data_IF_465954407065
#
_entry.id   IF_465954407065
#
_cell.length_a   1.000
_cell.length_b   1.000
_cell.length_c   1.000
_cell.angle_alpha   90.00
_cell.angle_beta   90.00
_cell.angle_gamma   90.00
#
_symmetry.space_group_name_H-M   'P 1'
#
loop_
_entity.id
_entity.type
_entity.pdbx_description
1 polymer ?
#
# COMPACT_ATOMS: atom_id res chain seq x y z
N UNK A 1 3.97 21.51 20.88
CA UNK A 1 3.19 22.91 21.58
C UNK A 1 2.12 23.93 20.74
N UNK A 2 0.94 23.69 21.27
CA UNK A 2 -0.08 24.47 20.02
C UNK A 2 0.09 25.90 20.27
N UNK A 3 0.10 26.75 19.34
CA UNK A 3 0.64 27.94 19.42
C UNK A 3 -0.54 28.60 19.93
N UNK A 4 -0.42 29.15 21.03
CA UNK A 4 -1.37 30.05 22.17
C UNK A 4 -1.34 31.21 21.55
N UNK A 5 -2.46 32.13 21.41
CA UNK A 5 -2.40 33.46 21.64
C UNK A 5 -2.50 34.14 22.68
N UNK A 6 -1.17 34.74 22.70
CA UNK A 6 -0.99 35.02 24.07
C UNK A 6 -1.73 36.72 24.67
N UNK A 7 -2.78 36.80 24.24
CA UNK A 7 -3.93 37.69 25.70
C UNK A 7 -5.48 36.61 25.70
N UNK A 8 -5.84 35.55 24.89
CA UNK A 8 -7.22 35.50 25.25
C UNK A 8 -7.47 33.76 25.91
N UNK A 9 -6.05 32.86 25.46
CA UNK A 9 -6.30 31.43 26.02
C UNK A 9 -7.38 30.54 25.02
N UNK A 10 -7.51 31.39 23.96
CA UNK A 10 -8.32 30.72 23.40
C UNK A 10 -7.45 29.63 22.07
N UNK A 11 -7.19 29.02 21.53
CA UNK A 11 -6.89 27.69 20.61
C UNK A 11 -7.15 28.76 19.26
N UNK A 12 -5.78 28.97 18.79
CA UNK A 12 -6.20 29.32 17.02
C UNK A 12 -7.22 28.72 16.48
N UNK A 13 -7.49 27.36 16.68
CA UNK A 13 -8.07 26.73 15.82
C UNK A 13 -9.62 27.14 16.11
N UNK A 14 -9.99 27.06 17.93
CA UNK A 14 -11.04 27.39 18.24
C UNK A 14 -11.71 28.77 17.54
N UNK A 15 -10.85 30.34 17.20
CA UNK A 15 -11.04 31.33 17.42
C UNK A 15 -10.96 31.46 15.54
N UNK A 16 -10.55 30.39 15.12
CA UNK A 16 -10.68 29.85 13.77
C UNK A 16 -12.43 29.54 13.21
N UNK A 17 -12.52 28.95 13.85
CA UNK A 17 -13.93 27.95 13.99
C UNK A 17 -14.99 28.99 14.18
N UNK A 18 -14.92 29.53 15.18
CA UNK A 18 -15.87 30.51 15.85
C UNK A 18 -16.30 31.53 14.66
N UNK A 19 -14.85 32.11 13.91
CA UNK A 19 -14.93 33.48 13.21
C UNK A 19 -15.76 32.78 12.00
N UNK A 20 -16.03 31.31 11.59
CA UNK A 20 -16.90 30.80 10.60
C UNK A 20 -18.33 30.26 11.15
N UNK A 21 -18.54 29.60 12.16
CA UNK A 21 -19.65 29.72 12.37
C UNK A 21 -19.76 28.53 12.85
N UNK A 22 -18.68 27.10 12.70
CA UNK A 22 -17.96 26.36 12.52
C UNK A 22 -17.80 25.99 14.39
N UNK A 23 -17.83 24.97 14.71
CA UNK A 23 -17.53 23.77 16.23
C UNK A 23 -16.73 24.12 16.74
N UNK A 24 -16.26 24.47 18.02
CA UNK A 24 -14.89 24.25 18.42
C UNK A 24 -13.71 22.94 17.76
N UNK A 25 -13.00 23.45 17.82
CA UNK A 25 -11.56 21.88 17.22
C UNK A 25 -11.80 21.54 18.72
N UNK A 26 -11.92 20.05 19.24
CA UNK A 26 -11.71 19.20 20.55
C UNK A 26 -10.10 18.88 19.57
N UNK A 27 -9.32 19.37 20.21
CA UNK A 27 -7.37 18.59 20.01
C UNK A 27 -7.28 17.44 20.66
N UNK A 28 -8.01 16.99 21.85
CA UNK A 28 -7.93 15.56 22.06
C UNK A 28 -8.50 14.97 20.69
N UNK A 29 -9.03 14.64 19.93
CA UNK A 29 -9.33 14.04 19.01
C UNK A 29 -8.30 14.45 17.92
N UNK A 30 -8.03 15.27 17.96
CA UNK A 30 -6.37 16.11 16.49
C UNK A 30 -5.56 14.70 16.90
N UNK A 31 -5.16 14.64 18.26
CA UNK A 31 -3.94 13.50 18.91
C UNK A 31 -4.41 12.42 19.08
N UNK A 32 -5.35 11.92 18.78
CA UNK A 32 -6.13 10.60 18.75
C UNK A 32 -5.60 10.00 17.39
N UNK A 33 -5.20 8.58 17.59
CA UNK A 33 -5.09 7.42 16.09
C UNK A 33 -6.28 7.97 15.13
N UNK A 34 -5.97 8.43 13.75
CA UNK A 34 -7.18 8.44 12.44
C UNK A 34 -7.18 7.19 12.82
N UNK A 35 -8.12 6.34 12.44
CA UNK A 35 -8.81 4.91 12.13
C UNK A 35 -8.50 5.10 10.12
N UNK A 36 -8.07 6.25 9.83
CA UNK A 36 -7.47 6.54 8.09
C UNK A 36 -6.15 6.06 8.02
N UNK A 37 -5.77 6.23 8.94
CA UNK A 37 -3.95 6.54 9.51
C UNK A 37 -3.12 4.83 10.00
N UNK A 38 -4.53 4.05 10.72
CA UNK A 38 -3.40 3.35 11.96
C UNK A 38 -3.04 2.43 10.89
N UNK A 39 -2.13 1.29 11.95
CA UNK A 39 -1.92 0.14 10.27
C UNK A 39 -2.65 -0.75 11.11
N UNK A 40 -2.70 -1.81 10.12
CA UNK A 40 -3.59 -3.08 9.68
C UNK A 40 -3.04 -3.72 10.81
N UNK A 41 -2.36 -3.91 12.06
CA UNK A 41 -1.79 -4.71 13.02
C UNK A 41 -2.49 -4.66 14.26
N UNK A 42 -1.88 -5.11 15.28
CA UNK A 42 -2.57 -5.12 16.51
C UNK A 42 -2.10 -4.20 17.30
N UNK A 43 -1.18 -3.40 16.91
CA UNK A 43 -0.59 -1.86 17.06
C UNK A 43 -1.31 -0.75 16.79
N UNK A 44 -2.37 -1.13 15.87
CA UNK A 44 -3.10 -0.01 15.03
C UNK A 44 -4.53 -0.36 15.47
N UNK A 45 -5.04 -1.43 15.85
CA UNK A 45 -6.24 -1.73 16.39
C UNK A 45 -6.06 -1.09 17.58
N UNK A 46 -4.96 -1.70 18.63
CA UNK A 46 -4.68 -1.31 19.97
C UNK A 46 -5.03 0.22 20.32
N UNK A 47 -4.22 1.14 19.42
CA UNK A 47 -4.40 2.44 19.15
C UNK A 47 -6.16 2.89 18.98
N UNK A 48 -6.24 2.15 18.09
CA UNK A 48 -7.85 2.93 18.28
C UNK A 48 -8.90 2.16 19.02
N UNK A 49 -8.81 0.76 19.33
CA UNK A 49 -9.55 0.58 20.37
C UNK A 49 -9.47 1.16 21.97
N UNK A 50 -8.62 1.95 22.03
CA UNK A 50 -8.24 2.49 23.52
C UNK A 50 -8.66 4.09 23.21
N UNK A 51 -9.13 4.13 22.25
CA UNK A 51 -10.02 5.66 22.19
C UNK A 51 -11.32 5.05 22.74
N UNK A 52 -11.70 4.51 23.01
CA UNK A 52 -13.31 3.99 23.69
C UNK A 52 -14.30 5.07 22.70
N UNK A 53 -13.87 4.78 21.75
CA UNK A 53 -14.95 5.47 20.50
C UNK A 53 -15.26 4.69 19.80
N UNK A 54 -17.04 3.99 19.40
CA UNK A 54 -17.37 3.17 18.38
C UNK A 54 -17.44 3.76 17.30
N UNK A 55 -17.43 5.06 16.62
CA UNK A 55 -17.65 5.42 15.37
C UNK A 55 -15.65 5.19 14.93
N UNK A 56 -15.04 5.54 15.80
CA UNK A 56 -13.45 5.15 15.40
C UNK A 56 -13.51 4.18 14.95
N UNK A 57 -13.54 2.90 15.99
CA UNK A 57 -13.57 1.47 15.44
C UNK A 57 -14.63 1.24 14.26
N UNK A 58 -15.88 1.38 13.92
CA UNK A 58 -16.52 1.35 13.30
C UNK A 58 -15.62 2.29 11.15
N UNK A 59 -15.32 3.27 11.36
CA UNK A 59 -14.12 3.62 10.30
C UNK A 59 -13.43 2.84 10.67
N UNK A 60 -12.54 2.29 11.44
CA UNK A 60 -10.88 1.11 11.50
C UNK A 60 -11.37 -0.08 10.80
N UNK A 61 -12.82 -0.93 10.94
CA UNK A 61 -13.31 -2.08 10.60
C UNK A 61 -13.42 -2.16 9.16
N UNK A 62 -14.58 -0.31 8.82
CA UNK A 62 -14.92 -0.21 7.07
C UNK A 62 -13.85 -0.64 6.32
N UNK A 63 -12.88 0.25 7.17
CA UNK A 63 -11.41 -0.02 5.87
C UNK A 63 -10.65 -1.08 6.69
N UNK A 64 -10.74 -1.93 7.00
CA UNK A 64 -10.12 -3.35 7.05
C UNK A 64 -11.14 -4.44 5.92
N UNK A 65 -12.16 -4.28 6.10
CA UNK A 65 -13.27 -4.80 5.29
C UNK A 65 -12.89 -4.17 3.41
N UNK A 66 -12.86 -2.98 3.35
CA UNK A 66 -12.08 -2.29 2.08
C UNK A 66 -10.65 -2.89 1.94
N UNK A 67 -9.88 -3.15 2.44
CA UNK A 67 -8.70 -3.68 2.60
C UNK A 67 -8.60 -5.18 2.12
N UNK A 68 -10.44 -5.83 2.78
CA UNK A 68 -9.99 -7.27 2.21
C UNK A 68 -10.38 -7.91 0.57
N UNK A 69 -11.35 -6.43 0.22
CA UNK A 69 -11.86 -6.76 -1.42
C UNK A 69 -13.57 -6.68 -1.42
N UNK A 70 -13.79 -6.76 0.34
CA UNK A 70 -15.01 -6.23 0.29
C UNK A 70 -15.79 -5.03 0.53
N UNK A 71 -17.18 -5.17 0.48
CA UNK A 71 -18.03 -3.67 1.08
C UNK A 71 -18.90 -4.16 2.01
N UNK A 72 -18.96 -2.97 2.68
CA UNK A 72 -20.32 -3.03 3.75
C UNK A 72 -21.58 -3.07 3.64
N UNK A 73 -22.69 -3.95 3.88
CA UNK A 73 -24.01 -3.66 3.23
C UNK A 73 -24.97 -3.75 4.36
N UNK A 74 -24.56 -3.40 5.38
CA UNK A 74 -25.19 -3.34 6.46
C UNK A 74 -24.68 -1.90 7.73
N UNK A 75 -24.84 -0.62 7.72
CA UNK A 75 -24.66 -0.04 8.82
C UNK A 75 -24.48 -0.67 10.28
N UNK A 76 -26.10 -1.03 10.70
CA UNK A 76 -26.63 -0.98 11.62
C UNK A 76 -25.75 -2.41 12.44
N UNK A 77 -25.27 -3.24 11.17
CA UNK A 77 -24.09 -4.52 11.57
C UNK A 77 -22.89 -4.69 12.08
N UNK A 78 -22.65 -3.72 11.12
CA UNK A 78 -21.08 -2.79 10.84
C UNK A 78 -21.11 -2.60 12.66
N UNK A 79 -21.74 -1.47 12.74
CA UNK A 79 -21.48 -1.01 14.27
C UNK A 79 -22.10 -1.46 15.55
N UNK A 80 -22.53 -2.54 15.39
CA UNK A 80 -22.88 -3.56 16.10
C UNK A 80 -21.75 -4.84 16.49
N UNK A 81 -20.65 -4.78 15.69
CA UNK A 81 -19.93 -5.81 15.46
C UNK A 81 -18.64 -4.82 15.66
N UNK A 82 -18.61 -3.76 15.42
CA UNK A 82 -17.11 -2.62 15.83
C UNK A 82 -17.38 -2.53 17.30
N UNK A 83 -18.78 -2.10 18.17
CA UNK A 83 -18.45 -2.04 19.15
C UNK A 83 -18.50 -2.59 20.18
N UNK A 84 -17.90 -4.44 19.78
CA UNK A 84 -17.67 -5.18 20.72
C UNK A 84 -15.98 -5.31 20.81
N UNK A 85 -15.59 -4.55 19.81
CA UNK A 85 -13.88 -4.38 20.04
C UNK A 85 -13.65 -2.93 20.62
N UNK A 86 -14.57 -2.47 21.02
CA UNK A 86 -14.04 -0.73 21.95
C UNK A 86 -13.65 -1.26 23.16
N UNK A 87 -13.05 -0.41 23.72
CA UNK A 87 -12.45 -0.64 25.43
C UNK A 87 -11.79 -1.95 25.14
N UNK A 88 -11.07 -2.43 24.31
CA UNK A 88 -10.34 -4.08 24.20
C UNK A 88 -9.74 -5.24 25.07
N UNK A 89 -10.59 -4.94 26.13
CA UNK A 89 -10.72 -5.54 27.42
C UNK A 89 -10.99 -6.86 26.82
N UNK A 90 -10.17 -8.14 26.35
CA UNK A 90 -9.74 -9.30 25.63
C UNK A 90 -10.20 -9.31 24.23
N UNK A 91 -10.06 -8.58 23.55
CA UNK A 91 -10.13 -8.23 21.86
C UNK A 91 -8.87 -8.01 21.29
N UNK A 92 -8.43 -8.91 20.31
CA UNK A 92 -7.53 -8.48 19.15
C UNK A 92 -7.40 -8.04 18.05
N UNK A 93 -6.70 -7.52 17.40
CA UNK A 93 -6.69 -7.92 15.63
C UNK A 93 -6.81 -9.29 15.41
N UNK A 94 -6.05 -10.22 15.58
CA UNK A 94 -6.01 -11.59 15.05
C UNK A 94 -7.50 -11.90 15.35
N UNK A 95 -8.44 -11.78 16.41
CA UNK A 95 -9.62 -12.37 16.86
C UNK A 95 -10.64 -11.44 15.86
N UNK A 96 -10.28 -10.15 15.03
CA UNK A 96 -11.38 -9.16 14.62
C UNK A 96 -11.17 -9.88 13.34
N UNK A 97 -10.06 -10.18 12.20
CA UNK A 97 -9.60 -10.61 11.30
C UNK A 97 -10.02 -11.95 11.25
N UNK A 98 -10.23 -12.85 11.97
CA UNK A 98 -10.75 -13.96 12.14
C UNK A 98 -12.08 -14.06 11.91
N UNK A 99 -12.70 -13.32 12.64
CA UNK A 99 -13.92 -12.91 12.62
C UNK A 99 -14.62 -12.44 11.19
N UNK A 100 -13.90 -11.18 10.49
CA UNK A 100 -13.73 -10.83 9.28
C UNK A 100 -13.42 -11.66 8.08
N UNK A 101 -12.69 -12.76 8.46
CA UNK A 101 -12.69 -13.80 7.25
C UNK A 101 -13.14 -15.05 7.34
N UNK A 102 -14.41 -15.22 8.46
CA UNK A 102 -15.82 -15.64 8.23
C UNK A 102 -16.73 -15.04 7.18
N UNK A 103 -16.24 -14.40 6.89
CA UNK A 103 -17.10 -13.32 5.52
C UNK A 103 -18.76 -13.03 6.15
N UNK A 104 -18.83 -12.52 7.55
CA UNK A 104 -19.94 -12.12 7.88
C UNK A 104 -20.90 -11.97 6.98
N UNK A 105 -22.56 -11.82 7.07
CA UNK A 105 -23.67 -11.91 6.01
C UNK A 105 -23.84 -9.99 5.85
N UNK A 106 -23.08 -9.30 6.74
CA UNK A 106 -22.97 -7.53 6.11
C UNK A 106 -22.28 -7.71 5.76
N UNK A 107 -21.72 -7.94 4.88
CA UNK A 107 -20.01 -8.23 3.98
C UNK A 107 -20.60 -8.63 2.70
N UNK A 108 -20.02 -8.11 1.27
CA UNK A 108 -20.09 -8.38 0.33
C UNK A 108 -18.65 -8.91 -0.14
N UNK A 109 -17.72 -9.80 -0.17
CA UNK A 109 -16.68 -10.17 -0.41
C UNK A 109 -16.45 -10.09 -2.19
N UNK A 110 -16.02 -9.14 -3.15
CA UNK A 110 -15.92 -9.34 -4.70
C UNK A 110 -14.96 -10.17 -5.07
N UNK A 111 -15.46 -11.46 -5.99
CA UNK A 111 -14.84 -11.72 -6.89
C UNK A 111 -13.28 -11.20 -7.72
N UNK A 112 -14.21 -10.35 -8.11
CA UNK A 112 -13.30 -9.35 -8.94
C UNK A 112 -12.50 -8.42 -8.37
N UNK A 113 -12.24 -8.37 -7.21
CA UNK A 113 -11.34 -7.38 -6.23
C UNK A 113 -9.83 -7.83 -6.55
N UNK A 114 -9.14 -6.48 -6.60
CA UNK A 114 -8.04 -6.93 -7.17
C UNK A 114 -6.94 -6.31 -6.40
N UNK A 115 -5.41 -6.37 -6.33
CA UNK A 115 -4.37 -5.97 -5.30
C UNK A 115 -4.29 -4.46 -6.35
N UNK A 116 -4.79 -3.39 -5.36
CA UNK A 116 -4.48 -2.10 -6.48
C UNK A 116 -3.52 -0.93 -5.56
N UNK A 117 -2.91 -0.19 -6.00
CA UNK A 117 -2.32 1.20 -5.54
C UNK A 117 -2.97 1.74 -4.57
N UNK A 118 -3.17 2.37 -3.47
CA UNK A 118 -3.76 2.64 -2.41
C UNK A 118 -3.66 4.17 -2.94
N UNK A 119 -4.83 4.92 -3.13
CA UNK A 119 -4.87 6.37 -3.65
C UNK A 119 -4.98 7.39 -2.91
N UNK A 120 -4.76 7.32 -1.26
CA UNK A 120 -4.55 7.46 0.42
C UNK A 120 -3.02 7.96 0.27
N UNK A 121 -2.05 6.75 -0.44
CA UNK A 121 -0.97 6.70 0.34
C UNK A 121 -0.43 7.85 -0.57
N UNK A 122 1.12 8.15 -0.20
CA UNK A 122 1.98 8.98 -1.11
C UNK A 122 2.52 8.80 -1.67
N UNK A 123 2.82 9.14 -3.55
CA UNK A 123 2.92 8.74 -4.62
C UNK A 123 4.31 8.36 -4.48
N UNK A 124 5.28 8.56 -3.48
CA UNK A 124 6.50 7.94 -3.13
C UNK A 124 6.95 6.87 -2.51
N UNK A 125 6.17 7.04 -1.78
CA UNK A 125 5.68 5.08 -0.75
C UNK A 125 4.89 4.39 -1.97
N UNK A 126 4.54 5.12 -3.05
CA UNK A 126 3.97 3.77 -4.10
C UNK A 126 4.72 3.62 -4.98
N UNK A 127 5.59 4.97 -5.45
CA UNK A 127 6.99 4.31 -6.29
C UNK A 127 8.15 3.62 -5.63
N UNK A 128 8.13 3.44 -4.18
CA UNK A 128 9.27 2.55 -3.77
C UNK A 128 8.55 1.01 -3.57
N UNK A 129 7.68 0.72 -3.71
CA UNK A 129 6.68 -0.37 -3.42
C UNK A 129 7.01 -0.88 -5.28
N UNK A 130 6.53 -0.22 -5.99
CA UNK A 130 6.69 -0.67 -7.12
C UNK A 130 8.52 -1.16 -7.79
N UNK A 131 9.05 0.00 -7.23
CA UNK A 131 10.46 -0.64 -7.19
C UNK A 131 10.95 -2.19 -6.67
N UNK A 132 10.52 -1.91 -5.41
CA UNK A 132 10.12 -3.05 -4.41
C UNK A 132 9.75 -4.30 -5.43
N UNK A 133 8.14 -4.35 -5.91
CA UNK A 133 7.93 -5.60 -6.77
C UNK A 133 8.30 -5.64 -7.46
N UNK A 134 8.88 -4.99 -8.92
CA UNK A 134 10.10 -5.27 -9.76
C UNK A 134 11.03 -5.88 -9.63
N UNK A 135 11.86 -5.88 -8.41
CA UNK A 135 13.15 -6.39 -8.21
C UNK A 135 12.93 -8.13 -7.79
N UNK A 136 11.49 -8.35 -8.01
CA UNK A 136 10.83 -10.07 -6.96
C UNK A 136 11.62 -11.04 -8.47
N UNK A 137 11.97 -11.76 -8.34
CA UNK A 137 12.20 -12.97 -9.84
C UNK A 137 11.45 -13.12 -10.83
N UNK A 138 10.04 -13.82 -10.09
CA UNK A 138 8.68 -14.18 -10.49
C UNK A 138 7.60 -13.13 -10.61
N UNK A 139 7.70 -11.96 -10.77
CA UNK A 139 6.84 -10.78 -10.78
C UNK A 139 7.04 -10.00 -12.10
N UNK A 140 6.14 -9.68 -12.76
CA UNK A 140 5.66 -8.91 -13.72
C UNK A 140 6.96 -8.21 -14.48
N UNK A 141 7.22 -8.34 -15.99
CA UNK A 141 8.08 -7.59 -16.58
C UNK A 141 8.25 -6.12 -16.60
N UNK A 142 8.67 -5.64 -16.10
CA UNK A 142 8.21 -3.93 -15.56
C UNK A 142 8.65 -3.63 -16.71
N UNK A 143 9.67 -3.99 -17.52
CA UNK A 143 9.59 -3.29 -18.71
C UNK A 143 8.68 -3.64 -20.28
N UNK A 144 7.51 -4.22 -19.74
CA UNK A 144 6.28 -4.41 -20.57
C UNK A 144 5.32 -3.83 -19.75
N UNK A 145 5.05 -2.46 -19.77
CA UNK A 145 4.18 -1.80 -18.99
C UNK A 145 3.13 -1.36 -20.57
N UNK A 146 1.89 -1.82 -20.01
CA UNK A 146 1.10 -1.08 -21.30
C UNK A 146 1.19 0.41 -21.58
N UNK A 147 0.99 0.85 -22.19
CA UNK A 147 0.59 2.52 -22.65
C UNK A 147 -0.42 2.76 -21.75
N UNK A 148 -1.57 2.44 -21.81
CA UNK A 148 -2.45 2.90 -21.23
C UNK A 148 -2.51 2.85 -19.58
N UNK A 149 -1.07 2.38 -19.09
CA UNK A 149 -0.76 2.05 -17.94
C UNK A 149 0.09 3.10 -17.54
N UNK A 150 1.21 3.22 -18.10
CA UNK A 150 2.69 4.13 -17.91
C UNK A 150 2.20 5.35 -17.83
N UNK A 151 1.25 6.40 -17.47
CA UNK A 151 1.35 7.53 -17.22
C UNK A 151 1.04 7.92 -15.53
N UNK A 152 0.99 6.92 -15.10
CA UNK A 152 1.26 7.88 -13.72
C UNK A 152 1.65 6.57 -12.56
N UNK A 153 2.14 7.36 -11.78
CA UNK A 153 2.57 6.54 -10.32
C UNK A 153 1.85 5.20 -10.20
N UNK A 154 0.28 5.49 -10.04
CA UNK A 154 -1.03 4.79 -9.73
C UNK A 154 -1.22 3.97 -10.33
N UNK A 155 -1.41 4.04 -11.72
CA UNK A 155 -1.95 3.28 -12.74
C UNK A 155 -0.75 1.98 -13.60
N UNK A 156 0.39 2.79 -12.84
CA UNK A 156 1.88 1.62 -12.87
C UNK A 156 1.44 0.57 -11.92
N UNK A 157 1.61 1.27 -10.68
CA UNK A 157 1.40 0.48 -9.18
C UNK A 157 -0.09 -0.80 -9.73
N UNK A 158 -0.73 -0.30 -9.84
CA UNK A 158 -2.35 -1.23 -10.12
C UNK A 158 -1.95 -2.29 -10.81
N UNK A 159 -0.61 -2.01 -12.08
CA UNK A 159 -0.77 -3.39 -12.89
C UNK A 159 0.39 -4.22 -12.49
N UNK A 160 1.01 -3.23 -11.55
CA UNK A 160 2.11 -3.97 -10.85
C UNK A 160 1.68 -4.77 -9.95
N UNK A 161 1.13 -4.28 -8.86
CA UNK A 161 0.51 -5.13 -8.00
C UNK A 161 -0.18 -6.01 -7.95
N UNK A 162 -1.52 -5.48 -8.95
CA UNK A 162 -2.11 -6.80 -9.33
C UNK A 162 -1.66 -8.18 -9.90
N UNK A 163 -0.80 -8.00 -10.83
CA UNK A 163 -0.28 -8.98 -11.51
C UNK A 163 0.97 -9.77 -10.36
N UNK A 164 1.71 -9.14 -9.29
CA UNK A 164 2.13 -9.15 -8.61
C UNK A 164 1.47 -10.49 -7.66
N UNK A 165 0.29 -9.41 -7.15
CA UNK A 165 -0.76 -10.53 -6.43
C UNK A 165 -1.41 -11.77 -6.77
N UNK A 166 -1.56 -11.79 -8.44
CA UNK A 166 -1.96 -12.96 -8.71
C UNK A 166 -0.59 -14.13 -9.20
N UNK A 167 0.30 -14.09 -9.46
CA UNK A 167 1.43 -14.16 -9.35
C UNK A 167 1.94 -15.15 -7.63
N UNK A 168 0.90 -14.55 -6.82
CA UNK A 168 0.89 -15.61 -5.21
C UNK A 168 0.10 -16.72 -5.51
N UNK A 169 -0.84 -17.06 -6.19
CA UNK A 169 -2.33 -17.71 -6.21
C UNK A 169 -2.97 -17.77 -5.52
N UNK A 170 -3.26 -19.13 -4.76
CA UNK A 170 -4.27 -19.30 -4.00
C UNK A 170 -3.55 -19.24 -1.90
N UNK A 171 -2.11 -19.00 -2.13
CA UNK A 171 -1.47 -18.67 -0.73
C UNK A 171 -1.68 -17.20 -0.40
N UNK A 172 -2.47 -16.28 -1.42
CA UNK A 172 -2.26 -14.73 -1.50
C UNK A 172 -2.47 -14.47 0.04
N UNK A 173 -2.34 -13.91 0.76
CA UNK A 173 -3.13 -12.97 2.01
C UNK A 173 -3.66 -11.11 1.59
N UNK A 174 -5.11 -11.15 1.59
CA UNK A 174 -5.06 -9.66 0.85
C UNK A 174 -5.03 -8.66 1.88
N UNK A 175 -4.33 -8.72 3.08
CA UNK A 175 -3.73 -7.99 3.76
C UNK A 175 -2.05 -7.68 4.08
N UNK A 176 -1.80 -8.71 3.72
CA UNK A 176 -0.27 -9.02 4.27
C UNK A 176 0.68 -9.09 2.55
N UNK A 177 -0.45 -9.51 1.53
CA UNK A 177 0.34 -9.57 0.11
C UNK A 177 -0.06 -8.43 -0.71
N UNK A 178 -0.71 -8.08 -0.07
CA UNK A 178 -1.35 -6.82 -1.11
C UNK A 178 -1.34 -5.23 -0.35
N UNK A 179 -0.86 -5.59 0.81
CA UNK A 179 -0.29 -3.82 1.18
C UNK A 179 0.71 -3.11 0.98
N UNK A 180 2.19 -3.47 0.43
CA UNK A 180 3.53 -3.24 0.39
C UNK A 180 3.60 -1.94 1.45
N UNK A 181 3.97 -2.56 2.62
CA UNK A 181 3.62 -1.31 3.36
C UNK A 181 2.65 -0.12 3.35
N UNK A 182 1.25 -0.36 3.42
CA UNK A 182 0.22 0.59 2.54
C UNK A 182 0.06 0.99 1.36
N UNK A 183 1.66 0.87 0.45
CA UNK A 183 1.16 1.26 -1.14
C UNK A 183 -0.03 0.68 -1.71
N UNK A 184 -0.13 -0.31 -1.64
CA UNK A 184 -1.08 -1.39 -1.92
C UNK A 184 -2.14 -1.74 -1.32
N UNK A 185 -4.08 -2.48 -1.45
CA UNK A 185 -4.61 -2.39 -1.36
C UNK A 185 -5.53 -3.38 -2.15
N UNK A 186 -6.03 -4.26 -1.36
CA UNK A 186 -6.79 -5.44 -1.99
C UNK A 186 -8.31 -4.87 -2.15
N UNK A 187 -8.59 -4.12 -3.14
CA UNK A 187 -9.76 -3.26 -3.30
C UNK A 187 -11.37 -4.38 -4.23
N UNK A 188 -12.26 -4.21 -3.72
CA UNK A 188 -13.49 -4.43 -5.02
C UNK A 188 -13.70 -3.83 -5.94
N UNK A 189 -13.92 -4.41 -7.15
CA UNK A 189 -14.14 -3.96 -8.15
C UNK A 189 -15.22 -2.34 -8.38
N UNK A 190 -16.08 -2.57 -7.40
CA UNK A 190 -16.61 -1.06 -7.44
C UNK A 190 -16.00 -0.13 -6.77
N UNK A 191 -15.19 -0.18 -6.32
CA UNK A 191 -14.17 0.60 -5.87
C UNK A 191 -13.20 1.15 -6.32
N UNK A 192 -12.22 0.61 -6.78
CA UNK A 192 -11.24 0.70 -7.96
C UNK A 192 -11.57 0.81 -9.02
N UNK A 193 -12.80 1.01 -9.91
CA UNK A 193 -13.28 1.22 -11.09
C UNK A 193 -13.94 2.74 -10.89
N UNK A 194 -13.79 3.22 -9.77
CA UNK A 194 -14.05 5.08 -9.68
C UNK A 194 -12.65 5.70 -10.09
N UNK A 195 -11.72 4.70 -9.94
CA UNK A 195 -10.40 5.37 -9.91
C UNK A 195 -9.80 5.70 -11.99
N UNK A 196 -9.82 6.50 -12.34
CA UNK A 196 -9.23 6.75 -13.92
C UNK A 196 -8.43 5.79 -14.28
N UNK A 197 -8.19 4.85 -15.04
CA UNK A 197 -7.53 3.70 -15.51
C UNK A 197 -7.21 2.58 -14.73
N UNK A 198 -7.85 2.61 -13.81
CA UNK A 198 -7.35 1.39 -12.95
C UNK A 198 -8.00 0.44 -13.27
N UNK A 199 -9.07 0.17 -14.24
CA UNK A 199 -9.90 -1.46 -14.51
C UNK A 199 -9.15 -1.79 -16.09
N UNK A 200 -8.34 -0.39 -16.43
CA UNK A 200 -7.58 -1.24 -18.05
C UNK A 200 -6.39 -1.75 -17.37
N UNK A 201 -5.32 -1.13 -15.98
CA UNK A 201 -4.60 -1.39 -15.59
C UNK A 201 -4.87 -2.75 -14.07
N UNK A 202 -5.45 -3.68 -14.08
CA UNK A 202 -5.69 -4.87 -12.93
C UNK A 202 -5.50 -5.70 -13.95
N UNK A 203 -4.60 -6.63 -13.46
CA UNK A 203 -4.82 -8.36 -14.03
C UNK A 203 -5.88 -8.71 -14.14
N UNK A 204 -6.17 -9.48 -15.06
CA UNK A 204 -7.44 -9.86 -16.28
C UNK A 204 -8.02 -9.27 -16.74
N UNK A 205 -7.92 -7.86 -17.13
CA UNK A 205 -7.93 -6.81 -18.01
C UNK A 205 -8.18 -7.50 -19.22
N UNK A 206 -9.31 -7.05 -19.85
CA UNK A 206 -9.29 -7.45 -21.58
C UNK A 206 -8.41 -6.47 -22.14
N UNK A 207 -7.24 -5.64 -21.59
CA UNK A 207 -5.96 -5.00 -22.62
C UNK A 207 -5.40 -6.09 -22.90
N UNK A 208 -5.55 -6.81 -24.54
CA UNK A 208 -4.40 -7.35 -25.38
C UNK A 208 -3.38 -5.82 -25.62
N UNK A 209 -2.65 -6.75 -25.28
CA UNK A 209 -1.11 -6.06 -25.50
C UNK A 209 -1.16 -5.99 -27.30
N UNK A 210 -2.04 -5.54 -28.17
CA UNK A 210 -1.09 -5.46 -29.37
C UNK A 210 0.21 -6.07 -29.43
N UNK A 211 0.41 -7.44 -29.50
CA UNK A 211 1.54 -7.75 -29.85
C UNK A 211 2.03 -7.24 -31.00
N UNK A 212 2.85 -6.16 -30.54
CA UNK A 212 3.81 -5.14 -31.62
C UNK A 212 4.60 -7.02 -32.38
N UNK A 213 4.06 -7.38 -33.26
CA UNK A 213 4.67 -8.45 -34.24
C UNK A 213 5.94 -7.95 -34.81
N UNK A 214 6.99 -7.77 -34.36
CA UNK A 214 8.21 -7.08 -35.09
C UNK A 214 7.95 -8.35 -36.52
N UNK A 215 7.27 -7.69 -37.17
CA UNK A 215 7.67 -8.53 -38.32
C UNK A 215 8.83 -8.39 -38.96
N UNK A 216 10.03 -9.57 -38.44
CA UNK A 216 11.42 -9.38 -38.91
C UNK A 216 11.24 -9.55 -40.41
N UNK A 217 10.98 -8.77 -41.07
CA UNK A 217 10.96 -8.84 -42.75
C UNK A 217 11.32 -7.21 -43.11
N UNK A 218 13.08 -7.59 -42.75
CA UNK A 218 13.61 -6.40 -43.00
C UNK A 218 15.28 -7.45 -43.84
N UNK A 219 15.54 -8.07 -44.79
CA UNK A 219 16.75 -8.73 -45.40
C UNK A 219 17.39 -7.50 -45.47
N UNK A 220 18.67 -7.18 -44.11
CA UNK A 220 19.59 -6.47 -44.13
C UNK A 220 20.15 -7.12 -45.41
N UNK A 221 20.27 -6.15 -46.74
CA UNK A 221 21.41 -5.41 -47.47
C UNK A 221 22.52 -5.43 -46.75
N UNK A 222 23.66 -5.78 -46.37
CA UNK A 222 24.63 -5.50 -46.36
C UNK A 222 25.20 -4.28 -46.71
N UNK A 223 25.72 -3.17 -46.65
CA UNK A 223 26.46 -2.26 -47.32
C UNK A 223 27.68 -2.04 -46.24
N UNK A 224 29.00 -2.73 -46.26
CA UNK A 224 30.36 -2.54 -45.50
C UNK A 224 30.84 -1.03 -45.89
N UNK A 225 30.39 0.14 -45.06
CA UNK A 225 31.31 1.52 -44.90
C UNK A 225 32.42 0.99 -43.86
N UNK A 226 33.36 0.81 -43.91
CA UNK A 226 34.58 1.21 -43.16
C UNK A 226 34.74 2.18 -42.87
N UNK A 227 34.72 2.74 -41.26
CA UNK A 227 35.05 4.07 -40.92
C UNK A 227 35.99 3.83 -39.77
N UNK A 228 37.24 4.09 -40.03
CA UNK A 228 37.97 4.33 -38.93
C UNK A 228 38.61 5.49 -38.50
N UNK A 229 38.20 5.35 -36.70
CA UNK A 229 38.32 6.61 -36.30
C UNK A 229 38.82 6.42 -34.83
N UNK A 230 40.21 6.52 -34.84
CA UNK A 230 41.12 7.26 -33.58
C UNK A 230 40.85 6.99 -32.37
N UNK A 231 41.71 6.55 -31.54
CA UNK A 231 41.56 6.61 -29.98
C UNK A 231 42.10 7.46 -29.84
N UNK A 232 41.20 8.40 -29.43
CA UNK A 232 42.06 9.92 -28.18
C UNK A 232 41.31 9.58 -26.85
N UNK A 233 42.16 8.49 -25.71
CA UNK A 233 42.40 8.94 -24.35
C UNK A 233 42.45 10.10 -23.93
N UNK A 234 41.54 10.58 -23.06
CA UNK A 234 41.50 11.71 -22.09
C UNK A 234 40.82 11.75 -20.33
N UNK A 235 41.90 11.14 -19.80
CA UNK A 235 41.80 11.08 -18.78
C UNK A 235 41.20 12.73 -17.98
N UNK A 236 40.69 12.52 -17.58
CA UNK A 236 40.38 14.31 -16.85
C UNK A 236 39.63 13.41 -15.43
N UNK A 237 40.21 13.58 -14.16
CA UNK A 237 39.80 13.35 -12.66
C UNK A 237 40.02 15.29 -12.22
N UNK A 238 38.66 15.62 -12.29
CA UNK A 238 38.80 17.09 -11.23
C UNK A 238 38.39 16.36 -9.95
N UNK A 239 39.13 17.00 -8.75
CA UNK A 239 38.96 16.32 -7.63
C UNK A 239 38.90 18.03 -7.37
N UNK A 240 38.33 18.69 -6.64
CA UNK A 240 37.64 19.77 -6.11
C UNK A 240 37.61 19.55 -4.79
N UNK A 241 38.65 19.87 -4.29
CA UNK A 241 38.95 20.06 -2.73
C UNK A 241 38.29 21.41 -2.17
N UNK A 242 37.28 21.15 -1.56
CA UNK A 242 37.14 22.02 -0.41
C UNK A 242 37.40 22.15 0.86
N UNK A 243 37.99 23.75 0.96
CA UNK A 243 39.04 24.03 2.42
C UNK A 243 37.90 24.40 3.61
N UNK A 244 37.71 23.58 4.61
CA UNK A 244 37.90 24.26 5.97
C UNK A 244 36.27 24.04 6.46
N UNK A 245 35.94 23.46 7.45
CA UNK A 245 35.32 23.78 8.49
C UNK A 245 34.05 23.44 8.93
N UNK A 246 33.69 22.51 9.84
CA UNK A 246 33.24 22.21 10.83
C UNK A 246 32.92 21.12 11.44
N UNK A 247 33.86 20.84 12.69
CA UNK A 247 33.93 19.67 13.53
C UNK A 247 33.12 19.56 14.36
N UNK A 248 31.81 19.71 13.76
CA UNK A 248 30.30 18.80 14.80
C UNK A 248 30.62 16.90 15.21
N UNK A 249 31.31 16.70 16.18
CA UNK A 249 31.41 14.99 16.32
C UNK A 249 29.71 14.82 16.60
N UNK A 250 28.72 13.98 15.74
CA UNK A 250 27.68 13.06 16.31
C UNK A 250 28.46 11.93 16.51
N UNK A 251 27.68 11.19 17.12
CA UNK A 251 28.03 9.95 17.19
C UNK A 251 27.35 9.08 15.64
N UNK A 252 28.03 8.17 15.56
CA UNK A 252 27.49 7.01 14.42
C UNK A 252 25.95 6.49 14.83
N UNK A 253 25.20 7.31 14.58
CA UNK A 253 23.65 6.18 14.37
C UNK A 253 23.82 5.02 13.62
N UNK A 254 24.15 3.80 13.94
CA UNK A 254 23.95 2.87 12.82
C UNK A 254 22.64 2.85 12.17
N UNK A 255 22.98 2.67 10.94
CA UNK A 255 21.42 2.32 10.24
C UNK A 255 21.16 1.31 10.53
N UNK A 256 20.95 0.82 11.12
CA UNK A 256 19.64 -0.73 11.30
C UNK A 256 18.77 -0.75 9.32
N UNK A 257 19.22 -0.85 9.02
CA UNK A 257 18.59 -1.71 7.44
C UNK A 257 17.71 -2.49 8.01
N UNK A 258 16.77 -2.84 7.99
CA UNK A 258 15.27 -3.38 8.51
C UNK A 258 15.60 -4.96 7.69
N UNK A 259 15.49 -5.96 8.57
CA UNK A 259 15.55 -7.04 8.90
C UNK A 259 15.00 -7.37 7.15
N UNK A 260 15.50 -7.72 6.34
CA UNK A 260 14.85 -8.77 5.38
C UNK A 260 13.93 -9.96 5.61
N UNK A 261 12.69 -10.08 5.65
CA UNK A 261 11.87 -11.26 5.80
C UNK A 261 12.05 -12.04 5.52
N UNK A 262 13.11 -12.80 5.60
CA UNK A 262 13.40 -14.00 4.96
C UNK A 262 12.09 -15.05 4.80
N UNK A 263 11.78 -15.61 4.27
CA UNK A 263 10.29 -16.31 4.06
C UNK A 263 10.32 -17.10 4.52
N UNK A 264 9.55 -17.33 5.27
CA UNK A 264 8.74 -18.30 6.69
C UNK A 264 8.44 -19.32 6.23
N UNK A 265 9.88 -20.40 6.32
CA UNK A 265 9.17 -21.55 5.20
C UNK A 265 8.26 -22.37 5.97
N UNK A 266 6.54 -22.49 5.18
CA UNK A 266 5.61 -22.85 5.52
C UNK A 266 6.24 -24.43 5.75
N UNK A 267 5.99 -25.27 7.11
CA UNK A 267 5.71 -26.79 7.70
C UNK A 267 4.82 -27.15 7.01
N UNK A 268 5.43 -27.74 6.15
CA UNK A 268 4.79 -29.18 4.94
C UNK A 268 3.76 -29.75 5.93
N UNK A 269 2.54 -29.77 5.60
CA UNK A 269 2.01 -30.06 7.07
C UNK A 269 1.54 -32.15 6.50
N UNK A 270 1.79 -32.64 7.46
CA UNK A 270 1.97 -34.54 7.39
C UNK A 270 0.92 -34.94 7.03
N UNK A 271 0.44 -35.45 5.95
CA UNK A 271 -0.62 -36.24 5.81
C UNK A 271 -0.66 -37.14 6.56
N UNK A 272 -1.94 -36.93 6.79
CA UNK A 272 -2.72 -37.96 8.05
C UNK A 272 -3.08 -39.32 7.10
N UNK A 273 -2.41 -40.34 7.48
CA UNK A 273 -2.57 -41.38 7.15
C UNK A 273 -4.03 -42.10 7.29
N UNK A 274 -5.08 -42.76 6.74
CA UNK A 274 -6.16 -43.34 6.94
C UNK A 274 -6.04 -44.43 7.78
N UNK A 275 -6.57 -44.96 9.20
CA UNK A 275 -7.32 -45.75 10.09
C UNK A 275 -7.09 -47.23 9.24
N UNK A 276 -6.65 -48.22 9.29
CA UNK A 276 -7.81 -49.26 8.87
C UNK A 276 -8.85 -49.28 9.81
N UNK A 277 -9.97 -50.13 9.35
CA UNK A 277 -10.90 -51.04 9.70
C UNK A 277 -10.73 -52.30 10.19
#
# INVERSE_FOLDING_TARGET
>A
DPVMDRPSGVLMADAVAKVFGGSPVDTSLLCSTSPWGAAFSESGFASIASQGSAPQMEAYVERVVRHLGATVNGAQALTAFATRYVGAAGSSFPTMMSELGSRPAWTTFDAGAKCVANRDANPETVGNAIGWACQQANVPNCSLIPSPCDHSTYTIADYIFSRYYETLGSGADPLTSCSFGGAGIFAATPVYSRWTGATECVAGSNYRFATTTTDASSAVSQTTVGVATTLEALTGVTTTTDPAGNTGTSPEGVVHRPPVLQPTEIPTSAAVQPRPG
#
